data_IF_315036075757
#
_entry.id   IF_315036075757
#
_cell.length_a   1.000
_cell.length_b   1.000
_cell.length_c   1.000
_cell.angle_alpha   90.00
_cell.angle_beta   90.00
_cell.angle_gamma   90.00
#
_symmetry.space_group_name_H-M   'P 1'
#
loop_
_entity.id
_entity.type
_entity.pdbx_description
1 polymer ?
#
# COMPACT_ATOMS: atom_id res chain seq x y z
N UNK A 1 2.84 19.31 1.84
CA UNK A 1 2.04 19.37 2.48
C UNK A 1 1.08 18.04 2.53
N UNK A 2 1.63 17.23 1.60
CA UNK A 2 1.06 16.03 1.35
C UNK A 2 1.72 14.50 2.07
N UNK A 3 3.26 15.48 2.15
CA UNK A 3 4.49 14.15 2.84
C UNK A 3 4.09 14.04 4.43
N UNK A 4 3.71 15.18 4.72
CA UNK A 4 3.75 15.25 5.93
C UNK A 4 2.17 14.70 6.62
N UNK A 5 1.08 15.09 5.88
CA UNK A 5 -0.61 14.27 6.02
C UNK A 5 -0.46 13.11 5.64
N UNK A 6 0.30 12.93 4.62
CA UNK A 6 0.28 11.07 4.08
C UNK A 6 1.58 10.51 5.27
N UNK A 7 2.43 10.84 5.87
CA UNK A 7 3.12 10.00 7.02
C UNK A 7 2.51 10.35 8.51
N UNK A 8 1.72 11.21 8.90
CA UNK A 8 0.90 11.37 10.17
C UNK A 8 -0.43 10.64 10.17
N UNK A 9 -1.09 10.33 8.75
CA UNK A 9 -2.04 9.80 8.73
C UNK A 9 -1.84 8.13 8.81
N UNK A 10 -0.61 7.94 7.69
CA UNK A 10 -0.31 6.57 8.06
C UNK A 10 0.39 5.91 9.37
N UNK A 11 0.28 7.03 10.31
CA UNK A 11 1.65 6.28 11.28
C UNK A 11 -0.24 5.97 12.28
N UNK A 12 -0.44 7.35 11.83
CA UNK A 12 -1.80 7.06 13.34
C UNK A 12 -2.83 6.00 12.99
N UNK A 13 -2.58 5.55 11.70
CA UNK A 13 -3.40 3.90 11.35
C UNK A 13 -2.85 2.81 11.77
N UNK A 14 -1.43 2.83 11.56
CA UNK A 14 -0.78 1.87 12.45
C UNK A 14 -0.94 1.83 13.89
N UNK A 15 -0.88 2.69 14.74
CA UNK A 15 -0.89 3.13 16.07
C UNK A 15 -2.22 2.50 16.83
N UNK A 16 -3.09 3.05 15.98
CA UNK A 16 -4.56 2.80 16.46
C UNK A 16 -4.36 1.28 16.67
N UNK A 17 -4.42 0.42 15.08
CA UNK A 17 -4.72 -0.60 15.14
C UNK A 17 -3.47 -1.62 15.51
N UNK A 18 -2.22 -1.34 16.41
CA UNK A 18 -1.98 -1.92 16.97
C UNK A 18 -1.82 -1.62 18.59
N UNK A 19 -2.77 0.13 18.97
CA UNK A 19 -2.79 0.17 20.42
C UNK A 19 -4.49 -0.60 20.48
N UNK A 20 -5.06 -0.81 20.22
CA UNK A 20 -6.09 -1.71 20.13
C UNK A 20 -6.16 -2.75 19.69
N UNK A 21 -6.96 -3.96 20.71
CA UNK A 21 -6.80 -5.49 20.58
C UNK A 21 -7.91 -5.80 19.77
N UNK A 22 -9.19 -4.87 20.11
CA UNK A 22 -10.32 -5.55 19.62
C UNK A 22 -10.32 -4.85 17.92
N UNK A 23 -9.54 -4.36 17.88
CA UNK A 23 -9.55 -3.58 16.26
C UNK A 23 -8.44 -4.42 15.23
N UNK A 24 -7.93 -6.24 16.40
CA UNK A 24 -6.99 -6.42 15.24
C UNK A 24 -7.49 -7.34 14.28
N UNK A 25 -9.16 -7.06 13.65
CA UNK A 25 -9.65 -7.87 13.19
C UNK A 25 -9.07 -7.60 11.04
N UNK A 26 -9.13 -8.90 10.72
CA UNK A 26 -9.23 -8.93 9.29
C UNK A 26 -8.64 -8.00 8.40
N UNK A 27 -10.01 -6.54 8.51
CA UNK A 27 -9.93 -5.69 7.93
C UNK A 27 -8.68 -4.36 8.26
N UNK A 28 -8.63 -4.52 9.64
CA UNK A 28 -7.48 -3.37 10.00
C UNK A 28 -6.00 -4.11 9.88
N UNK A 29 -6.20 -5.41 9.73
CA UNK A 29 -4.58 -5.79 9.09
C UNK A 29 -4.12 -5.43 8.03
N UNK A 30 -5.12 -5.70 7.07
CA UNK A 30 -5.07 -4.79 5.86
C UNK A 30 -4.79 -3.40 5.80
N UNK A 31 -5.84 -2.83 6.45
CA UNK A 31 -4.86 -1.17 6.39
C UNK A 31 -3.47 -0.97 6.94
N UNK A 32 -3.21 -1.74 8.04
CA UNK A 32 -2.11 -1.42 8.69
C UNK A 32 -0.73 -2.02 7.23
N UNK A 33 -1.21 -2.98 6.70
CA UNK A 33 -0.08 -3.54 5.57
C UNK A 33 -0.10 -2.47 4.85
N UNK A 34 -1.23 -1.71 4.19
CA UNK A 34 -1.03 -0.40 3.51
C UNK A 34 -0.96 0.69 4.02
N UNK A 35 -1.16 0.95 5.03
CA UNK A 35 -0.41 2.21 5.89
C UNK A 35 0.99 1.94 5.90
N UNK A 36 1.51 0.81 5.99
CA UNK A 36 3.13 0.23 6.26
C UNK A 36 3.96 0.89 4.28
N UNK A 37 2.72 -0.15 3.77
CA UNK A 37 3.29 0.41 1.95
C UNK A 37 3.27 1.82 1.87
N UNK A 38 2.53 2.63 2.13
CA UNK A 38 2.13 4.15 1.96
C UNK A 38 3.77 4.98 2.54
N UNK A 39 3.96 4.61 3.87
CA UNK A 39 4.73 4.69 4.21
C UNK A 39 6.37 4.72 3.57
N UNK A 40 6.67 4.05 3.22
CA UNK A 40 7.74 3.28 2.52
C UNK A 40 7.99 4.33 1.18
N UNK A 41 6.66 4.19 0.08
CA UNK A 41 6.60 5.04 -0.86
C UNK A 41 6.82 6.24 -0.43
N UNK A 42 6.08 7.05 0.80
CA UNK A 42 6.16 8.55 1.26
C UNK A 42 7.90 8.91 1.80
N UNK A 43 8.37 8.06 2.40
CA UNK A 43 9.83 8.51 2.54
C UNK A 43 10.94 7.77 1.59
N UNK A 44 10.88 7.48 0.93
CA UNK A 44 11.39 6.42 -0.36
C UNK A 44 11.39 7.57 -1.70
N UNK A 45 10.49 7.80 -2.16
CA UNK A 45 10.11 7.94 -3.44
C UNK A 45 9.97 9.45 -3.35
N UNK A 46 9.28 9.94 -2.58
CA UNK A 46 8.38 11.28 -2.06
C UNK A 46 9.40 12.26 -2.32
N UNK A 47 10.80 12.05 -1.37
CA UNK A 47 11.59 13.51 -1.05
C UNK A 47 12.75 13.98 -2.34
N UNK A 48 13.44 12.41 -3.14
CA UNK A 48 13.85 12.68 -4.47
C UNK A 48 12.54 13.17 -5.32
N UNK A 49 11.54 12.78 -5.98
CA UNK A 49 10.51 13.55 -6.65
C UNK A 49 10.69 15.08 -6.10
N UNK A 50 10.25 15.66 -4.77
CA UNK A 50 10.13 16.78 -4.70
C UNK A 50 11.33 17.48 -5.28
N UNK A 51 12.67 17.01 -4.65
CA UNK A 51 13.96 17.33 -5.17
C UNK A 51 13.91 17.58 -7.13
N UNK A 52 13.87 16.38 -7.29
CA UNK A 52 13.85 16.78 -9.15
C UNK A 52 12.74 17.93 -9.40
N UNK A 53 11.47 17.78 -9.10
CA UNK A 53 10.39 19.03 -9.28
C UNK A 53 11.03 20.61 -8.90
N UNK A 54 11.99 20.64 -8.32
CA UNK A 54 12.16 22.04 -7.80
C UNK A 54 13.00 22.53 -8.50
N UNK A 55 14.70 21.52 -8.78
CA UNK A 55 15.28 21.50 -8.93
C UNK A 55 15.84 21.51 -10.93
N UNK A 56 14.85 20.49 -11.08
CA UNK A 56 14.84 20.19 -12.30
C UNK A 56 16.20 19.32 -12.90
N UNK A 57 16.89 19.10 -11.87
CA UNK A 57 18.24 18.10 -11.81
C UNK A 57 18.29 16.87 -10.43
N UNK A 58 18.94 15.57 -11.49
CA UNK A 58 18.85 14.25 -10.59
C UNK A 58 20.33 14.03 -10.16
N UNK A 59 19.92 14.76 -8.22
CA UNK A 59 21.04 14.54 -7.57
C UNK A 59 21.24 13.16 -6.83
N UNK A 60 19.95 12.77 -7.09
CA UNK A 60 20.32 11.27 -6.03
C UNK A 60 20.96 10.22 -6.87
N UNK A 61 21.31 9.95 -8.07
CA UNK A 61 22.31 8.92 -9.00
C UNK A 61 21.11 8.11 -9.52
N UNK A 62 21.48 7.02 -10.49
CA UNK A 62 20.35 6.50 -11.55
C UNK A 62 20.35 5.16 -10.95
N UNK A 63 20.60 4.65 -9.31
CA UNK A 63 19.74 3.83 -8.67
C UNK A 63 18.42 4.11 -7.94
N UNK A 64 18.54 5.61 -7.26
CA UNK A 64 17.57 5.93 -6.81
C UNK A 64 16.54 6.29 -8.12
N UNK A 65 16.76 6.66 -9.14
CA UNK A 65 16.45 7.56 -10.51
C UNK A 65 15.29 5.64 -10.65
N UNK A 66 15.96 5.12 -10.71
CA UNK A 66 15.43 3.26 -10.78
C UNK A 66 13.93 2.86 -9.97
N UNK A 67 14.76 2.93 -8.84
CA UNK A 67 14.22 2.61 -7.43
C UNK A 67 12.71 3.73 -6.98
N UNK A 68 12.58 4.97 -7.69
CA UNK A 68 11.71 5.57 -7.50
C UNK A 68 10.67 5.51 -8.36
N UNK A 69 11.60 5.17 -9.93
CA UNK A 69 10.42 4.79 -10.94
C UNK A 69 9.58 3.26 -10.91
N UNK A 70 10.09 2.48 -9.79
CA UNK A 70 9.95 1.08 -9.96
C UNK A 70 8.72 1.05 -8.12
N UNK A 71 9.23 2.19 -7.55
CA UNK A 71 8.01 1.91 -6.43
C UNK A 71 7.08 2.66 -6.81
N UNK A 72 6.89 3.29 -7.75
CA UNK A 72 5.86 4.42 -7.93
C UNK A 72 4.47 3.16 -8.73
N UNK A 73 5.43 2.81 -9.59
CA UNK A 73 4.75 1.63 -10.48
C UNK A 73 4.05 0.03 -9.50
N UNK A 74 5.26 0.25 -8.67
CA UNK A 74 4.75 -0.96 -7.18
C UNK A 74 3.14 -0.62 -6.76
N UNK A 75 3.65 0.58 -6.26
CA UNK A 75 2.32 1.34 -5.26
C UNK A 75 1.23 1.53 -6.35
N UNK A 76 0.99 2.00 -7.34
CA UNK A 76 -0.49 2.11 -8.35
C UNK A 76 -0.85 0.60 -8.55
N UNK A 77 0.40 -0.29 -8.89
CA UNK A 77 -0.63 -1.68 -8.64
C UNK A 77 -1.16 -2.42 -7.77
N UNK A 78 -0.52 -1.88 -6.40
CA UNK A 78 -1.02 -2.66 -5.58
C UNK A 78 -2.18 -2.03 -4.84
N UNK A 79 -2.13 -0.69 -5.37
CA UNK A 79 -3.61 0.11 -5.37
C UNK A 79 -4.92 -0.25 -5.68
N UNK A 80 -4.49 -0.84 -7.38
CA UNK A 80 -5.64 -0.94 -8.52
C UNK A 80 -5.98 -2.53 -7.93
N UNK A 81 -4.65 -3.14 -7.38
CA UNK A 81 -5.26 -5.03 -7.34
C UNK A 81 -6.03 -4.95 -5.70
N UNK A 82 -5.57 -3.87 -4.62
CA UNK A 82 -6.65 -3.71 -3.50
C UNK A 82 -8.22 -3.12 -3.69
N UNK A 83 -8.20 -2.11 -4.42
CA UNK A 83 -9.49 -1.73 -4.94
C UNK A 83 -10.09 -2.80 -5.61
N UNK A 84 -9.46 -3.68 -6.12
CA UNK A 84 -10.46 -4.77 -7.13
C UNK A 84 -10.70 -5.70 -6.33
N UNK A 85 -9.76 -6.27 -5.56
CA UNK A 85 -9.97 -7.51 -4.29
C UNK A 85 -11.18 -6.65 -3.75
N UNK A 86 -11.08 -5.91 -2.92
CA UNK A 86 -12.16 -4.95 -2.41
C UNK A 86 -13.69 -5.00 -2.88
N UNK A 87 -13.59 -4.67 -4.14
CA UNK A 87 -14.74 -5.11 -4.82
C UNK A 87 -15.50 -6.28 -5.10
N UNK A 88 -14.12 -7.17 -5.51
CA UNK A 88 -14.68 -8.58 -5.13
C UNK A 88 -14.99 -9.51 -3.85
N UNK A 89 -14.50 -9.18 -3.23
CA UNK A 89 -15.32 -9.01 -1.45
C UNK A 89 -16.72 -8.71 -1.59
N UNK A 90 -17.03 -7.22 -1.64
CA UNK A 90 -17.88 -6.58 -1.41
C UNK A 90 -19.16 -7.30 -2.27
N UNK A 91 -18.83 -7.99 -3.89
CA UNK A 91 -19.82 -8.26 -4.84
C UNK A 91 -19.68 -9.86 -4.16
N UNK A 92 -19.26 -10.33 -3.36
CA UNK A 92 -19.46 -11.75 -2.52
C UNK A 92 -20.33 -11.37 -1.52
N UNK A 93 -20.23 -10.74 -0.70
CA UNK A 93 -21.26 -10.66 0.62
C UNK A 93 -22.47 -10.28 0.18
N UNK A 94 -22.71 -9.33 -0.78
CA UNK A 94 -23.99 -9.22 -1.58
C UNK A 94 -24.86 -10.59 -2.08
N UNK A 95 -23.62 -11.45 -3.11
CA UNK A 95 -24.17 -12.05 -3.40
C UNK A 95 -24.44 -13.64 -2.97
N UNK A 96 -23.78 -13.93 -2.14
CA UNK A 96 -23.36 -14.95 -1.41
C UNK A 96 -23.32 -14.55 0.12
N UNK A 97 -24.24 -14.17 1.15
CA UNK A 97 -24.48 -13.73 2.39
C UNK A 97 -24.12 -14.64 3.46
N UNK A 98 -24.58 -16.58 3.22
CA UNK A 98 -23.80 -17.18 4.33
C UNK A 98 -22.66 -17.91 4.02
N UNK A 99 -22.26 -17.37 3.06
CA UNK A 99 -20.77 -18.23 2.97
C UNK A 99 -19.45 -16.88 3.23
N UNK A 100 -19.72 -16.00 3.28
CA UNK A 100 -18.79 -14.04 3.16
C UNK A 100 -19.05 -14.25 5.01
N UNK A 101 -18.20 -15.12 5.55
CA UNK A 101 -17.19 -14.74 6.66
C UNK A 101 -16.11 -14.06 5.91
N UNK A 102 -15.56 -13.08 5.91
CA UNK A 102 -14.13 -12.54 5.19
C UNK A 102 -13.10 -12.58 6.09
N UNK A 103 -12.79 -14.06 6.18
CA UNK A 103 -11.41 -14.52 7.01
C UNK A 103 -10.39 -13.82 7.16
N UNK A 104 -10.28 -13.89 8.57
CA UNK A 104 -8.39 -13.06 9.02
C UNK A 104 -7.40 -13.44 7.87
N UNK A 105 -7.38 -14.56 7.57
CA UNK A 105 -6.45 -15.79 6.32
C UNK A 105 -6.28 -15.30 5.03
N UNK A 106 -7.64 -15.41 4.84
CA UNK A 106 -7.88 -14.71 3.08
C UNK A 106 -7.33 -13.68 3.03
N UNK A 107 -7.82 -12.53 3.96
CA UNK A 107 -7.50 -11.08 3.47
C UNK A 107 -5.64 -11.45 3.72
N UNK A 108 -5.05 -11.59 4.51
CA UNK A 108 -3.31 -11.89 4.69
C UNK A 108 -2.80 -12.65 3.50
N UNK A 109 -3.48 -13.39 2.86
CA UNK A 109 -3.13 -13.94 1.57
C UNK A 109 -3.22 -12.98 0.57
N UNK A 110 -4.35 -12.69 0.23
CA UNK A 110 -4.94 -11.72 -0.47
C UNK A 110 -3.74 -10.47 -0.74
N UNK A 111 -3.66 -9.97 0.18
CA UNK A 111 -2.42 -8.89 0.79
C UNK A 111 -1.07 -9.23 0.34
N UNK A 112 -0.74 -10.72 0.63
CA UNK A 112 0.74 -11.32 0.23
C UNK A 112 0.43 -11.46 -1.28
N UNK A 113 -0.48 -11.94 -2.08
CA UNK A 113 -0.36 -11.82 -3.21
C UNK A 113 0.07 -10.67 -3.84
N UNK A 114 -0.94 -9.67 -3.21
CA UNK A 114 -0.88 -8.15 -4.19
C UNK A 114 0.88 -7.66 -4.26
N UNK A 115 1.05 -7.88 -3.03
CA UNK A 115 2.57 -7.88 -2.51
C UNK A 115 3.24 -8.67 -3.93
N UNK A 116 3.20 -9.90 -4.26
CA UNK A 116 4.18 -10.74 -4.72
C UNK A 116 3.74 -10.62 -5.79
N UNK A 117 2.66 -9.71 -7.10
CA UNK A 117 2.47 -9.54 -7.67
C UNK A 117 2.88 -7.92 -8.37
N UNK A 118 2.93 -6.98 -7.29
CA UNK A 118 3.16 -6.15 -7.42
C UNK A 118 4.55 -5.78 -7.65
N UNK A 119 5.55 -6.19 -6.81
CA UNK A 119 6.81 -6.53 -6.86
C UNK A 119 7.17 -7.07 -8.44
N UNK A 120 6.68 -8.42 -8.50
CA UNK A 120 7.04 -8.88 -9.87
C UNK A 120 6.99 -7.82 -11.05
N UNK A 121 5.95 -7.18 -11.02
CA UNK A 121 5.65 -6.37 -12.24
C UNK A 121 6.36 -5.10 -12.20
N UNK A 122 7.19 -4.68 -11.21
CA UNK A 122 7.87 -3.59 -10.88
C UNK A 122 8.97 -4.25 -11.38
N UNK A 123 9.52 -5.34 -11.30
CA UNK A 123 10.99 -6.00 -11.58
C UNK A 123 11.35 -6.17 -13.18
N UNK A 124 10.57 -5.32 -14.22
CA UNK A 124 10.21 -6.65 -15.48
C UNK A 124 11.31 -4.82 -15.80
N UNK A 125 11.32 -3.96 -15.50
CA UNK A 125 12.02 -2.17 -15.68
C UNK A 125 13.25 -2.08 -15.36
#
# INVERSE_FOLDING_TARGET
MVLVIGLLGNFLVCYVVYRNISMQNVTNIFIVNLAVADFCVLLICLPPTVVWDVTETWFFGTIMCKLTLYFQTVSVSVSVLTLAALSVDRWYAVCRPLQCQATPRRAKTYTLIIWMIALLIGGYH
#
